data_IF_685338568538
#
_entry.id   IF_685338568538
#
_cell.length_a   1.000
_cell.length_b   1.000
_cell.length_c   1.000
_cell.angle_alpha   90.00
_cell.angle_beta   90.00
_cell.angle_gamma   90.00
#
_symmetry.space_group_name_H-M   'P 1'
#
loop_
_entity.id
_entity.type
_entity.pdbx_description
1 polymer ?
#
# COMPACT_ATOMS: atom_id res chain seq x y z
N UNK A 1 -31.56 -4.30 -32.15
CA UNK A 1 -31.85 -3.55 -30.81
C UNK A 1 -30.93 -4.30 -29.50
N UNK A 2 -29.65 -3.32 -30.06
CA UNK A 2 -28.69 -3.58 -29.17
C UNK A 2 -28.11 -2.36 -28.18
N UNK A 3 -28.98 -1.41 -26.75
CA UNK A 3 -28.42 -0.32 -26.21
C UNK A 3 -27.53 -1.11 -25.57
N UNK A 4 -26.42 -0.14 -26.05
CA UNK A 4 -25.28 -0.28 -24.99
C UNK A 4 -25.83 -0.20 -23.51
N UNK A 5 -25.62 -0.90 -22.25
CA UNK A 5 -25.89 -0.61 -20.94
C UNK A 5 -25.08 0.18 -20.48
N UNK A 6 -25.39 1.83 -19.85
CA UNK A 6 -24.51 2.37 -19.73
C UNK A 6 -24.38 2.16 -17.76
N UNK A 7 -22.98 1.89 -17.33
CA UNK A 7 -22.64 1.53 -15.88
C UNK A 7 -23.16 2.25 -15.30
N UNK A 8 -23.09 3.69 -15.19
CA UNK A 8 -23.82 4.40 -14.34
C UNK A 8 -25.73 4.17 -14.19
N UNK A 9 -26.23 4.24 -14.72
CA UNK A 9 -27.76 3.58 -15.19
C UNK A 9 -27.86 2.32 -14.20
N UNK A 10 -27.10 1.29 -14.44
CA UNK A 10 -27.45 0.00 -13.65
C UNK A 10 -26.84 0.07 -12.37
N UNK A 11 -25.58 1.07 -12.11
CA UNK A 11 -25.74 0.89 -10.21
C UNK A 11 -26.52 1.91 -9.80
N UNK A 12 -27.42 2.80 -10.21
CA UNK A 12 -28.24 3.48 -9.76
C UNK A 12 -29.49 3.08 -8.42
N UNK A 13 -29.76 3.65 -7.73
CA UNK A 13 -31.16 3.18 -7.21
C UNK A 13 -31.09 1.79 -6.38
N UNK A 14 -29.60 0.85 -6.06
CA UNK A 14 -29.58 -0.30 -5.47
C UNK A 14 -29.95 -0.37 -3.91
N UNK A 15 -30.64 -1.46 -3.35
CA UNK A 15 -30.58 -1.78 -2.35
C UNK A 15 -29.66 -1.86 -1.54
N UNK A 16 -28.83 -1.81 -0.61
CA UNK A 16 -27.61 -2.41 -0.01
C UNK A 16 -28.10 -3.56 0.93
N UNK A 17 -27.08 -4.27 0.80
CA UNK A 17 -27.60 -5.84 1.43
C UNK A 17 -26.91 -6.25 2.35
N UNK A 18 -25.62 -6.02 2.00
CA UNK A 18 -24.74 -6.20 3.41
C UNK A 18 -23.22 -5.93 2.83
N UNK A 19 -22.29 -6.20 3.18
CA UNK A 19 -20.33 -6.34 3.02
C UNK A 19 -20.20 -7.36 3.45
N UNK A 20 -19.23 -7.63 2.39
CA UNK A 20 -18.41 -9.05 2.73
C UNK A 20 -16.42 -8.11 2.56
N UNK A 21 -15.96 -8.93 3.50
CA UNK A 21 -14.56 -8.32 3.54
C UNK A 21 -13.57 -9.99 3.68
N UNK A 22 -12.79 -9.52 2.83
CA UNK A 22 -11.56 -10.29 2.28
C UNK A 22 -10.47 -10.11 2.48
N UNK A 23 -9.02 -10.63 2.62
CA UNK A 23 -8.02 -10.77 2.59
C UNK A 23 -7.31 -11.15 2.02
N UNK A 24 -5.97 -10.82 1.81
CA UNK A 24 -4.54 -11.48 1.08
C UNK A 24 -3.68 -11.31 2.01
N UNK A 25 -3.67 -12.68 3.16
CA UNK A 25 -2.88 -12.73 4.39
C UNK A 25 -1.12 -13.00 4.03
N UNK A 26 -0.45 -12.34 4.22
CA UNK A 26 1.11 -12.32 4.02
C UNK A 26 1.46 -13.89 4.26
N UNK A 27 2.36 -14.19 3.61
CA UNK A 27 3.04 -15.22 3.61
C UNK A 27 3.82 -15.99 4.82
N UNK A 28 3.75 -16.61 5.78
CA UNK A 28 4.15 -17.13 6.64
C UNK A 28 5.32 -16.69 7.37
N UNK A 29 6.08 -17.35 6.09
CA UNK A 29 7.55 -16.84 6.58
C UNK A 29 7.97 -15.67 6.19
N UNK A 30 7.14 -14.51 5.59
CA UNK A 30 8.08 -13.19 5.27
C UNK A 30 8.33 -11.63 6.83
N UNK A 31 7.64 -12.28 7.79
CA UNK A 31 8.14 -11.92 8.95
C UNK A 31 9.22 -12.14 9.58
N UNK A 32 10.00 -13.55 9.52
CA UNK A 32 11.19 -14.24 9.85
C UNK A 32 12.25 -13.77 8.67
N UNK A 33 12.25 -13.18 7.29
CA UNK A 33 12.75 -12.88 6.12
C UNK A 33 12.72 -11.43 6.42
N UNK A 34 11.80 -10.28 6.56
CA UNK A 34 12.31 -9.33 7.16
C UNK A 34 13.56 -9.19 8.59
N UNK A 35 12.82 -9.64 9.56
CA UNK A 35 13.70 -9.76 10.42
C UNK A 35 15.13 -10.42 10.09
N UNK A 36 15.46 -11.05 9.00
CA UNK A 36 17.01 -11.80 8.80
C UNK A 36 17.58 -10.81 8.03
N UNK A 37 16.72 -9.93 7.14
CA UNK A 37 17.30 -8.77 6.37
C UNK A 37 17.45 -7.24 7.30
N UNK A 38 16.81 -7.38 8.27
CA UNK A 38 17.47 -6.20 9.12
C UNK A 38 18.52 -6.89 10.18
N UNK A 39 19.01 -7.81 10.68
CA UNK A 39 19.86 -8.80 10.62
C UNK A 39 21.29 -8.25 10.25
N UNK A 40 20.90 -8.12 8.72
CA UNK A 40 21.87 -8.12 7.88
C UNK A 40 22.00 -6.87 7.39
N UNK A 41 21.59 -5.79 7.73
CA UNK A 41 21.79 -4.59 7.51
C UNK A 41 21.14 -4.29 5.94
N UNK A 42 19.98 -4.76 5.88
CA UNK A 42 19.74 -5.38 4.89
C UNK A 42 17.98 -3.99 4.53
N UNK A 43 17.51 -3.27 4.00
CA UNK A 43 16.58 -2.43 4.32
C UNK A 43 15.17 -2.74 3.07
N UNK A 44 14.20 -3.76 4.03
CA UNK A 44 13.12 -4.35 3.09
C UNK A 44 12.65 -2.71 2.91
N UNK A 45 11.75 -2.88 1.72
CA UNK A 45 10.73 -1.49 1.35
C UNK A 45 9.33 -2.35 1.21
N UNK A 46 8.23 -2.20 1.07
CA UNK A 46 7.12 -2.24 0.87
C UNK A 46 6.36 -1.42 -0.67
N UNK A 47 6.22 -1.91 -1.54
CA UNK A 47 5.45 -1.05 -2.94
C UNK A 47 4.10 -2.28 -3.30
N UNK A 48 3.45 -1.47 -3.27
CA UNK A 48 1.76 -1.98 -3.05
C UNK A 48 0.75 -0.63 -3.72
N UNK A 49 -0.29 -1.44 -4.81
CA UNK A 49 -1.29 -0.57 -5.35
C UNK A 49 -2.41 -0.70 -4.01
N UNK A 50 -2.70 -0.71 -3.05
CA UNK A 50 -3.18 -0.61 -1.79
C UNK A 50 -3.29 0.65 -1.39
N UNK A 51 -4.64 1.01 -0.90
CA UNK A 51 -4.45 1.73 0.18
C UNK A 51 -3.67 1.76 1.07
N UNK A 52 -3.31 3.62 1.60
CA UNK A 52 -2.48 3.84 3.05
C UNK A 52 -2.93 2.52 4.08
N UNK A 53 -3.98 2.31 4.82
CA UNK A 53 -4.49 2.35 5.38
C UNK A 53 -3.98 0.54 5.59
N UNK A 54 -4.37 -0.07 4.73
CA UNK A 54 -4.33 -1.46 4.30
C UNK A 54 -3.05 -2.00 4.48
N UNK A 55 -2.27 -0.87 3.37
CA UNK A 55 -0.87 -1.22 3.41
C UNK A 55 -0.10 -1.43 5.13
N UNK A 56 -0.51 -0.35 5.84
CA UNK A 56 0.76 0.34 6.49
C UNK A 56 -0.21 -1.24 8.08
N UNK A 57 -1.53 -1.66 8.03
CA UNK A 57 -1.68 -2.68 8.34
C UNK A 57 -0.88 -4.18 8.19
N UNK A 58 -0.87 -4.22 6.99
CA UNK A 58 0.17 -5.66 6.27
C UNK A 58 1.73 -5.52 7.24
N UNK A 59 2.16 -3.89 6.71
CA UNK A 59 3.51 -3.37 7.26
C UNK A 59 3.97 -4.04 8.84
N UNK A 60 2.92 -3.04 9.20
CA UNK A 60 3.14 -3.80 11.06
C UNK A 60 3.03 -5.06 11.33
N UNK A 61 2.03 -5.44 10.87
CA UNK A 61 1.83 -7.38 11.17
C UNK A 61 3.29 -8.23 10.29
N UNK A 62 3.84 -7.55 9.77
CA UNK A 62 4.47 -8.22 9.30
C UNK A 62 5.92 -8.03 9.71
N UNK A 63 6.17 -7.12 10.47
CA UNK A 63 7.73 -6.62 11.53
C UNK A 63 7.93 -5.70 10.99
N UNK A 64 7.97 -5.16 9.61
CA UNK A 64 8.70 -4.35 8.77
C UNK A 64 8.51 -2.78 9.22
N UNK A 65 7.40 -2.00 10.02
CA UNK A 65 6.95 -0.83 10.40
C UNK A 65 6.42 -1.31 12.06
N UNK A 66 7.34 -0.72 13.00
CA UNK A 66 6.52 -0.28 14.27
C UNK A 66 5.83 0.90 14.18
N UNK A 67 6.49 1.88 14.06
CA UNK A 67 5.64 3.27 14.55
C UNK A 67 5.46 3.95 12.59
N UNK A 68 4.35 4.53 12.41
CA UNK A 68 3.86 5.37 11.82
C UNK A 68 4.23 6.62 11.70
N UNK A 69 5.19 7.08 11.19
CA UNK A 69 5.48 8.53 10.94
C UNK A 69 5.08 9.41 9.63
N UNK A 70 5.15 10.53 9.32
CA UNK A 70 4.97 11.26 8.10
C UNK A 70 5.84 10.69 6.98
N UNK A 71 7.16 10.29 7.11
CA UNK A 71 8.19 10.06 6.39
C UNK A 71 8.25 8.62 6.21
N UNK A 72 7.66 7.74 7.08
CA UNK A 72 7.70 6.06 6.90
C UNK A 72 6.99 5.56 5.99
N UNK A 73 5.66 6.46 5.45
CA UNK A 73 4.74 5.99 4.44
C UNK A 73 4.40 7.09 3.06
N UNK A 74 4.72 6.44 2.11
CA UNK A 74 5.14 7.92 1.30
C UNK A 74 3.44 7.31 0.15
N UNK A 75 2.22 7.57 -0.57
CA UNK A 75 1.43 7.66 -1.37
C UNK A 75 2.12 8.13 -3.13
N UNK A 76 1.95 7.37 -3.96
CA UNK A 76 2.31 7.73 -5.59
C UNK A 76 1.94 9.39 -5.73
N UNK A 77 0.67 9.87 -5.17
CA UNK A 77 0.49 10.86 -5.39
C UNK A 77 1.38 12.31 -4.99
N UNK A 78 1.92 11.56 -3.46
CA UNK A 78 2.90 12.70 -2.89
C UNK A 78 4.15 12.24 -3.61
N UNK A 79 4.61 11.41 -3.78
CA UNK A 79 5.98 10.92 -4.58
C UNK A 79 6.21 11.50 -5.58
N UNK A 80 5.28 11.57 -6.80
CA UNK A 80 5.12 12.07 -7.97
C UNK A 80 5.38 13.84 -8.16
N UNK A 81 5.04 14.33 -6.67
CA UNK A 81 5.18 15.83 -6.62
C UNK A 81 6.35 16.15 -5.76
N UNK A 82 6.94 15.32 -5.88
CA UNK A 82 8.20 15.44 -4.63
C UNK A 82 9.60 15.48 -5.67
N UNK A 83 10.49 16.69 -5.64
CA UNK A 83 11.75 16.27 -6.21
C UNK A 83 13.05 15.62 -5.77
N UNK A 84 14.00 14.74 -6.94
CA UNK A 84 14.59 14.03 -6.19
C UNK A 84 15.15 14.84 -5.06
N UNK A 85 15.92 15.65 -4.59
CA UNK A 85 16.36 16.41 -3.63
C UNK A 85 15.74 15.97 -2.62
N UNK A 86 14.22 16.56 -2.85
CA UNK A 86 13.06 15.87 -1.53
C UNK A 86 12.55 14.47 -1.13
N UNK A 87 13.22 13.83 -2.44
CA UNK A 87 13.01 12.45 -2.11
C UNK A 87 14.54 11.63 -1.22
N UNK A 88 15.48 12.24 -2.05
CA UNK A 88 16.39 11.79 -1.24
C UNK A 88 17.13 12.53 0.51
N UNK A 89 16.12 13.50 1.11
CA UNK A 89 16.48 13.74 2.44
C UNK A 89 15.29 12.97 3.29
N UNK A 90 14.15 12.13 2.16
CA UNK A 90 13.20 10.91 3.05
C UNK A 90 13.74 9.46 2.97
N UNK A 91 14.00 9.08 1.92
CA UNK A 91 14.15 8.14 1.08
C UNK A 91 14.29 7.15 2.12
N UNK A 92 15.82 7.76 3.12
CA UNK A 92 16.21 6.40 4.32
C UNK A 92 15.07 5.98 5.22
N UNK A 93 14.35 7.11 5.69
CA UNK A 93 13.18 6.75 6.40
C UNK A 93 11.82 5.65 5.72
N UNK A 94 11.42 6.06 4.51
CA UNK A 94 10.66 5.03 4.05
C UNK A 94 10.57 3.78 3.93
N UNK A 95 9.70 3.22 4.40
CA UNK A 95 9.62 1.91 4.26
C UNK A 95 8.42 1.32 3.52
N UNK A 96 7.29 2.52 3.42
CA UNK A 96 5.48 1.53 2.11
C UNK A 96 5.62 3.03 1.16
N UNK A 97 5.25 2.00 0.31
CA UNK A 97 4.82 3.15 -1.16
C UNK A 97 3.86 2.17 -1.22
N UNK A 98 2.73 3.50 -1.05
CA UNK A 98 1.47 2.92 -1.81
C UNK A 98 0.65 3.94 -2.72
N UNK A 99 -0.01 3.24 -3.82
CA UNK A 99 -0.65 3.52 -4.63
C UNK A 99 0.12 4.33 -5.91
N UNK A 100 1.38 3.32 -6.29
CA UNK A 100 2.11 3.66 -7.17
C UNK A 100 1.69 2.68 -8.49
N UNK A 101 1.92 3.10 -9.46
CA UNK A 101 1.91 3.00 -10.80
C UNK A 101 3.25 2.22 -11.45
N UNK A 102 3.28 1.36 -12.00
CA UNK A 102 4.31 1.06 -12.76
C UNK A 102 4.73 1.88 -14.23
N UNK A 103 5.47 3.18 -13.83
CA UNK A 103 6.01 3.56 -14.63
C UNK A 103 7.46 3.54 -14.86
#
# INVERSE_FOLDING_TARGET
>A
PNSEFNIDEVESGITFVGLVGMIDPPREEVPSAIELCRQAGIKSVMVTGDHRLTAVAIAKEIGMLEEETSRTVLTGDVLNGMTDDDLDKVIEEVRVFTRVSPE
#
